data_IF_766504508235
#
_entry.id   IF_766504508235
#
_cell.length_a   1.000
_cell.length_b   1.000
_cell.length_c   1.000
_cell.angle_alpha   90.00
_cell.angle_beta   90.00
_cell.angle_gamma   90.00
#
_symmetry.space_group_name_H-M   'P 1'
#
loop_
_entity.id
_entity.type
_entity.pdbx_description
1 polymer ?
#
# COMPACT_ATOMS: atom_id res chain seq x y z
N UNK A 1 16.20 -1.56 5.14
CA UNK A 1 15.07 -2.26 4.24
C UNK A 1 14.11 -1.35 4.97
N UNK A 2 13.94 -0.13 4.94
CA UNK A 2 13.27 0.65 5.68
C UNK A 2 11.79 0.37 5.61
N UNK A 3 11.29 -1.06 4.82
CA UNK A 3 9.77 -1.17 4.75
C UNK A 3 9.80 -2.03 6.02
N UNK A 4 10.53 -3.48 6.21
CA UNK A 4 10.61 -4.88 6.94
C UNK A 4 10.49 -4.36 8.10
N UNK A 5 11.15 -3.23 8.79
CA UNK A 5 11.12 -2.69 10.02
C UNK A 5 10.09 -2.47 10.87
N UNK A 6 8.81 -2.12 9.50
CA UNK A 6 7.46 -1.99 10.37
C UNK A 6 6.85 -3.24 10.07
N UNK A 7 6.87 -3.82 8.53
CA UNK A 7 6.01 -4.82 8.01
C UNK A 7 6.76 -5.86 7.81
N UNK A 8 7.61 -6.06 8.32
CA UNK A 8 8.49 -7.55 8.36
C UNK A 8 9.09 -7.94 7.35
N UNK A 9 10.45 -8.56 7.35
CA UNK A 9 10.44 -9.53 6.28
C UNK A 9 9.65 -9.78 5.24
N UNK A 10 8.56 -10.55 5.41
CA UNK A 10 8.08 -11.18 4.92
C UNK A 10 6.30 -10.30 4.39
N UNK A 11 6.80 -9.43 4.86
CA UNK A 11 5.34 -8.41 4.46
C UNK A 11 4.23 -9.00 5.41
N UNK A 12 4.25 -9.56 6.43
CA UNK A 12 3.08 -10.12 6.92
C UNK A 12 2.65 -9.17 8.49
N UNK A 13 3.49 -7.90 8.69
CA UNK A 13 3.31 -6.68 9.40
C UNK A 13 2.74 -7.40 10.96
N UNK A 14 1.88 -6.81 11.68
CA UNK A 14 1.15 -6.68 13.04
C UNK A 14 0.18 -7.49 12.82
N UNK A 15 -0.19 -8.68 13.63
CA UNK A 15 -1.64 -9.21 13.43
C UNK A 15 -2.86 -8.48 13.86
N UNK A 16 -2.90 -8.11 14.95
CA UNK A 16 -3.83 -7.40 15.64
C UNK A 16 -3.61 -5.65 14.90
N UNK A 17 -3.34 -5.23 13.72
CA UNK A 17 -3.30 -4.10 13.20
C UNK A 17 -4.53 -3.33 12.68
N UNK A 18 -5.57 -3.72 13.93
CA UNK A 18 -6.98 -2.79 14.20
C UNK A 18 -6.82 -2.71 14.89
N UNK A 19 -5.85 -3.11 16.33
CA UNK A 19 -6.26 -2.43 17.65
C UNK A 19 -5.36 -1.26 17.75
N UNK A 20 -5.97 -0.36 18.73
CA UNK A 20 -5.00 0.49 18.79
C UNK A 20 -3.15 0.44 20.12
N UNK A 21 -2.65 0.39 19.70
CA UNK A 21 -1.53 0.44 20.11
C UNK A 21 -1.51 1.14 22.26
N UNK A 22 -0.32 0.96 22.73
CA UNK A 22 0.00 1.36 23.90
C UNK A 22 -0.14 2.84 24.04
N UNK A 23 0.23 3.71 22.62
CA UNK A 23 0.66 5.07 22.39
C UNK A 23 -0.95 5.26 21.60
N UNK A 24 -1.96 4.73 21.37
CA UNK A 24 -3.17 4.91 20.71
C UNK A 24 -2.77 5.14 19.21
N UNK A 25 -1.70 4.56 18.69
CA UNK A 25 -1.42 4.16 17.12
C UNK A 25 -2.32 3.27 16.97
N UNK A 26 -2.85 2.57 15.29
CA UNK A 26 -2.75 1.53 14.58
C UNK A 26 -1.39 1.25 14.00
N UNK A 27 -1.07 0.02 14.33
CA UNK A 27 0.22 -0.52 14.20
C UNK A 27 0.00 -0.94 13.10
N UNK A 28 1.76 -1.20 12.12
CA UNK A 28 1.81 -1.21 10.82
C UNK A 28 1.07 -2.64 9.76
N UNK A 29 0.11 -2.23 8.87
CA UNK A 29 -1.01 -3.78 8.47
C UNK A 29 0.36 -4.44 7.78
N UNK A 30 -0.49 -5.88 8.11
CA UNK A 30 0.05 -7.04 7.05
C UNK A 30 0.25 -5.98 5.17
N UNK A 31 1.15 -6.68 5.09
CA UNK A 31 0.95 -5.97 3.39
C UNK A 31 0.99 -7.24 2.55
N UNK A 32 1.03 -8.50 3.11
CA UNK A 32 1.10 -9.49 2.11
C UNK A 32 -0.17 -10.43 1.74
N UNK A 33 -1.48 -9.29 1.82
CA UNK A 33 -2.80 -9.78 0.98
C UNK A 33 -3.73 -9.81 2.53
N UNK A 34 -3.51 -10.15 3.84
CA UNK A 34 -4.57 -10.72 4.74
C UNK A 34 -5.07 -9.39 5.45
N UNK A 35 -4.29 -8.79 5.12
CA UNK A 35 -5.10 -7.29 5.98
C UNK A 35 -5.93 -6.10 4.40
N UNK A 36 -5.70 -4.97 4.59
CA UNK A 36 -6.60 -4.25 3.52
C UNK A 36 -5.61 -3.37 1.90
N UNK A 37 -4.81 -4.18 2.57
CA UNK A 37 -3.64 -3.07 1.08
C UNK A 37 -3.87 -3.50 -0.63
N UNK A 38 -4.29 -4.57 -0.45
CA UNK A 38 -5.25 -4.79 -1.92
C UNK A 38 -6.45 -4.45 -2.22
N UNK A 39 -7.06 -3.74 -1.40
CA UNK A 39 -8.51 -2.98 -1.75
C UNK A 39 -8.13 -1.71 -2.23
N UNK A 40 -6.51 -0.97 -2.40
CA UNK A 40 -6.45 -0.06 -3.38
C UNK A 40 -5.96 -0.17 -4.30
N UNK A 41 -6.52 0.92 -5.35
CA UNK A 41 -5.18 0.99 -6.66
C UNK A 41 -4.09 1.72 -6.59
N UNK A 42 -3.45 1.04 -7.93
CA UNK A 42 -1.70 1.27 -7.56
C UNK A 42 -1.57 2.99 -7.26
N UNK A 43 -2.31 3.65 -7.63
CA UNK A 43 -2.21 5.18 -7.96
C UNK A 43 -2.47 5.76 -6.26
N UNK A 44 -3.23 4.99 -5.16
CA UNK A 44 -3.05 5.09 -4.13
C UNK A 44 -2.40 4.93 -3.45
N UNK A 45 -1.91 3.28 -3.72
CA UNK A 45 -0.85 2.76 -2.77
C UNK A 45 1.08 3.42 -3.04
N UNK A 46 1.18 3.94 -4.91
CA UNK A 46 2.10 4.65 -4.99
C UNK A 46 2.33 5.83 -4.07
N UNK A 47 0.72 7.00 -4.00
CA UNK A 47 0.80 8.07 -3.13
C UNK A 47 0.74 7.64 -1.51
N UNK A 48 0.64 6.35 -1.06
CA UNK A 48 0.62 6.55 0.05
C UNK A 48 2.08 5.95 0.95
N UNK A 49 3.00 5.49 -0.04
CA UNK A 49 4.66 5.06 -0.14
C UNK A 49 5.19 6.78 -0.08
N UNK A 50 4.62 7.32 -0.86
CA UNK A 50 5.56 8.98 -1.25
C UNK A 50 4.77 9.87 -0.03
N UNK A 51 4.22 10.00 0.36
CA UNK A 51 3.35 10.62 1.35
C UNK A 51 3.34 10.35 2.79
N UNK A 52 3.46 9.11 3.14
CA UNK A 52 3.21 8.18 4.27
C UNK A 52 2.02 8.73 4.84
N UNK A 53 1.82 7.85 5.89
CA UNK A 53 1.03 8.17 7.07
C UNK A 53 0.95 9.25 7.83
N UNK A 54 1.91 9.73 8.40
CA UNK A 54 2.39 10.77 9.37
C UNK A 54 1.11 12.15 9.16
N UNK A 55 1.03 13.12 8.14
CA UNK A 55 0.02 13.81 7.62
C UNK A 55 -1.28 13.72 8.16
N UNK A 56 -1.61 12.39 7.98
CA UNK A 56 -3.34 11.96 8.34
C UNK A 56 -3.16 11.65 9.57
N UNK A 57 -1.79 11.79 10.82
CA UNK A 57 -2.28 11.10 12.11
C UNK A 57 -1.63 9.93 12.29
N UNK A 58 -1.27 8.87 11.29
CA UNK A 58 -0.65 7.66 11.90
C UNK A 58 0.54 7.68 11.91
N UNK A 59 1.63 6.72 11.45
CA UNK A 59 2.89 6.49 11.55
C UNK A 59 3.69 5.97 10.81
N UNK A 60 3.46 6.27 9.38
CA UNK A 60 4.56 5.48 8.81
C UNK A 60 4.85 7.03 7.89
N UNK A 61 6.39 6.88 7.77
CA UNK A 61 7.52 8.57 7.22
C UNK A 61 6.33 8.13 5.59
N UNK A 62 6.53 9.40 5.12
CA UNK A 62 6.77 9.45 3.60
C UNK A 62 7.90 9.49 2.93
N UNK A 63 8.28 8.44 1.64
CA UNK A 63 9.18 8.42 1.33
C UNK A 63 9.88 8.85 0.10
N UNK A 64 9.31 9.91 -0.55
CA UNK A 64 9.66 11.12 -2.05
C UNK A 64 10.62 11.55 -2.05
N UNK A 65 11.49 11.46 -0.56
CA UNK A 65 12.47 12.13 -0.80
C UNK A 65 14.04 11.22 -0.66
N UNK A 66 13.66 10.00 -0.81
CA UNK A 66 14.19 8.83 -0.54
C UNK A 66 14.29 7.83 -1.60
N UNK A 67 12.80 7.91 -2.48
CA UNK A 67 12.74 6.69 -3.34
C UNK A 67 12.23 7.43 -5.05
N UNK A 68 12.76 6.95 -6.08
CA UNK A 68 12.30 7.25 -7.15
C UNK A 68 10.78 6.73 -7.27
N UNK A 69 9.91 7.19 -8.17
CA UNK A 69 8.65 6.39 -8.83
C UNK A 69 9.09 4.89 -9.01
N UNK A 70 9.83 4.82 -9.91
CA UNK A 70 10.52 3.22 -10.39
C UNK A 70 10.43 2.44 -8.98
N UNK A 71 11.25 3.00 -7.92
CA UNK A 71 12.04 2.18 -6.86
C UNK A 71 10.48 1.75 -5.61
N UNK A 72 9.61 2.59 -5.67
CA UNK A 72 8.43 2.69 -5.18
C UNK A 72 7.37 1.64 -6.01
N UNK A 73 7.25 1.88 -7.33
CA UNK A 73 6.66 0.60 -8.00
C UNK A 73 7.24 -1.07 -8.21
N UNK A 74 8.51 -0.67 -7.81
CA UNK A 74 9.34 -2.11 -7.69
C UNK A 74 8.88 -2.71 -6.18
N UNK A 75 8.70 -2.12 -5.36
CA UNK A 75 8.37 -2.25 -4.25
C UNK A 75 7.00 -2.73 -3.49
N UNK A 76 6.00 -2.08 -4.39
CA UNK A 76 4.79 -2.43 -4.60
C UNK A 76 4.61 -3.80 -5.46
N UNK A 77 5.33 -3.76 -6.63
CA UNK A 77 5.67 -5.19 -7.34
C UNK A 77 6.13 -6.43 -6.67
N UNK A 78 7.35 -6.19 -5.51
CA UNK A 78 7.30 -7.19 -4.81
C UNK A 78 6.19 -7.52 -3.96
N UNK A 79 5.83 -6.30 -3.14
CA UNK A 79 4.68 -6.56 -2.01
C UNK A 79 3.36 -7.58 -2.74
N UNK A 80 3.04 -7.28 -4.03
CA UNK A 80 2.00 -7.67 -4.99
C UNK A 80 2.28 -9.79 -4.74
N UNK A 81 3.71 -10.02 -4.94
CA UNK A 81 3.82 -11.29 -5.01
C UNK A 81 3.73 -12.51 -4.08
N UNK A 82 3.39 -11.39 -2.32
CA UNK A 82 3.29 -12.29 -1.64
C UNK A 82 1.68 -12.66 -1.45
N UNK A 83 0.58 -12.19 -2.61
CA UNK A 83 -0.70 -12.17 -2.61
C UNK A 83 -0.88 -13.25 -3.20
N UNK A 84 -2.11 -14.03 -2.62
CA UNK A 84 -2.64 -15.18 -3.65
C UNK A 84 -2.96 -14.73 -5.16
N UNK A 85 -3.22 -15.68 -5.99
CA UNK A 85 -3.91 -15.15 -7.12
C UNK A 85 -4.95 -14.91 -6.93
N UNK A 86 -6.14 -15.41 -6.23
CA UNK A 86 -7.41 -14.97 -6.20
C UNK A 86 -7.44 -13.42 -5.39
N UNK A 87 -6.14 -12.80 -4.73
CA UNK A 87 -6.35 -11.77 -4.21
C UNK A 87 -5.85 -10.43 -5.31
N UNK A 88 -4.41 -10.64 -6.36
CA UNK A 88 -3.95 -10.13 -7.34
C UNK A 88 -5.15 -10.29 -8.47
N UNK A 89 -5.59 -11.32 -8.92
CA UNK A 89 -7.17 -10.77 -10.10
C UNK A 89 -7.85 -9.39 -8.91
N UNK A 90 -8.52 -9.75 -8.06
CA UNK A 90 -9.39 -8.91 -7.81
C UNK A 90 -8.62 -7.36 -7.53
N UNK A 91 -7.60 -7.23 -7.08
CA UNK A 91 -6.84 -6.15 -7.14
C UNK A 91 -6.65 -5.52 -8.46
N UNK A 92 -6.17 -6.57 -9.52
CA UNK A 92 -6.06 -5.55 -10.35
C UNK A 92 -7.49 -5.41 -11.02
N UNK A 93 -8.46 -5.89 -10.78
CA UNK A 93 -9.35 -5.56 -11.61
C UNK A 93 -10.33 -3.90 -11.21
N UNK A 94 -9.81 -4.15 -10.06
CA UNK A 94 -9.95 -2.74 -9.38
C UNK A 94 -9.24 -1.71 -9.34
N UNK A 95 -7.91 -1.90 -10.11
CA UNK A 95 -7.04 -1.32 -10.00
C UNK A 95 -7.43 -0.31 -11.70
N UNK A 96 -7.90 -1.77 -12.76
CA UNK A 96 -8.23 -0.85 -14.16
C UNK A 96 -9.70 -0.29 -13.82
N UNK A 97 -10.50 -0.33 -13.16
CA UNK A 97 -11.68 0.50 -12.64
C UNK A 97 -11.14 1.64 -12.78
N UNK A 98 -10.12 1.75 -11.54
CA UNK A 98 -9.57 3.14 -10.80
C UNK A 98 -9.16 4.22 -12.21
N UNK A 99 -8.32 3.22 -13.18
CA UNK A 99 -7.45 3.92 -13.96
C UNK A 99 -8.88 4.21 -15.44
N UNK A 100 -10.03 3.49 -15.54
CA UNK A 100 -10.74 3.89 -16.13
C UNK A 100 -11.88 5.07 -15.89
N UNK A 101 -11.84 5.22 -15.39
CA UNK A 101 -12.10 6.26 -13.85
C UNK A 101 -11.71 7.38 -14.63
N UNK A 102 -10.51 7.38 -14.48
CA UNK A 102 -9.23 8.51 -14.09
C UNK A 102 -8.98 9.53 -15.79
N UNK A 103 -9.32 8.26 -16.68
CA UNK A 103 -9.52 9.05 -17.94
C UNK A 103 -10.49 9.95 -18.33
N UNK A 104 -9.71 11.15 -19.51
CA UNK A 104 -10.66 12.50 -19.35
C UNK A 104 -11.72 11.77 -20.61
N UNK A 105 -12.98 12.24 -19.85
CA UNK A 105 -13.74 11.72 -20.99
C UNK A 105 -13.64 12.99 -22.73
N UNK A 106 -13.80 12.00 -23.50
CA UNK A 106 -13.33 12.33 -25.05
C UNK A 106 -14.39 13.44 -25.22
N UNK A 107 -14.07 14.47 -25.66
CA UNK A 107 -14.99 16.10 -25.96
C UNK A 107 -15.10 15.02 -27.25
N UNK A 108 -15.73 14.82 -27.79
CA UNK A 108 -15.98 14.79 -29.54
C UNK A 108 -16.26 16.03 -30.20
#
# INVERSE_FOLDING_TARGET
>A
MHCAECHKPDASGTTEWRTLDANGKLPPPPLNGTAHTWHHPLSVLRRTVRLGGVPLGGSMPGFSDKLSAEQIDTILAWIQTHWSDEIYRIWHERDTQANTRLQPIKKG
#
